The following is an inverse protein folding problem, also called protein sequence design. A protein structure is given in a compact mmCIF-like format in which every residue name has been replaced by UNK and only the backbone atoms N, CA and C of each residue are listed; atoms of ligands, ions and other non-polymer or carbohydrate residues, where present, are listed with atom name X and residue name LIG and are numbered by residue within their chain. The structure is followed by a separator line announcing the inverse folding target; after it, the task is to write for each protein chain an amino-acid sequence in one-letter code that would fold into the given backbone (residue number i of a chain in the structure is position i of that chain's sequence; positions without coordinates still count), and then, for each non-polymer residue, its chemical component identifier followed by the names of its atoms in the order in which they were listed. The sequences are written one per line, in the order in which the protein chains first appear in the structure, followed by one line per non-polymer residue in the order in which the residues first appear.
data_IF_222000863657
#
_entry.id   IF_222000863657
#
_cell.length_a   1.000
_cell.length_b   1.000
_cell.length_c   1.000
_cell.angle_alpha   90.00
_cell.angle_beta   90.00
_cell.angle_gamma   90.00
#
_symmetry.space_group_name_H-M   'P 1'
#
loop_
_entity.id
_entity.type
_entity.pdbx_description
1 polymer ?
#
# COMPACT_ATOMS: atom_id res chain seq x y z
N UNK A 1 16.20 -33.14 -7.01
CA UNK A 1 16.90 -31.97 -6.26
C UNK A 1 16.48 -30.65 -7.23
N UNK A 2 15.32 -30.12 -6.36
CA UNK A 2 15.17 -28.93 -6.52
C UNK A 2 15.23 -28.13 -4.89
N UNK A 3 16.39 -27.09 -5.34
CA UNK A 3 16.61 -26.44 -4.69
C UNK A 3 15.67 -24.70 -4.41
N UNK A 4 14.42 -24.96 -3.46
CA UNK A 4 13.64 -24.31 -3.26
C UNK A 4 14.55 -22.80 -2.34
N UNK A 5 15.27 -22.46 -2.54
CA UNK A 5 15.59 -21.41 -1.45
C UNK A 5 15.97 -20.08 -1.96
N UNK A 6 15.58 -19.09 -2.82
CA UNK A 6 16.22 -17.87 -2.50
C UNK A 6 16.23 -17.37 -0.79
N UNK A 7 16.74 -17.25 -0.65
CA UNK A 7 17.30 -16.51 0.61
C UNK A 7 16.63 -15.38 0.26
N UNK A 8 15.77 -14.71 0.87
CA UNK A 8 15.41 -13.10 1.11
C UNK A 8 16.43 -12.24 1.84
N UNK A 9 16.66 -11.60 0.61
CA UNK A 9 18.06 -10.64 1.14
C UNK A 9 17.64 -9.81 2.32
N UNK A 10 18.29 -10.34 3.73
CA UNK A 10 18.57 -9.79 5.16
C UNK A 10 19.25 -8.48 4.96
N UNK A 11 18.01 -7.27 5.24
CA UNK A 11 18.86 -5.84 5.32
C UNK A 11 18.04 -5.42 3.79
N UNK A 12 16.97 -5.37 3.73
CA UNK A 12 16.30 -4.24 2.86
C UNK A 12 16.40 -2.93 3.92
N UNK A 13 17.00 -1.87 2.80
CA UNK A 13 16.28 -0.47 4.05
C UNK A 13 15.44 -0.67 4.47
N UNK A 14 15.02 -0.10 5.59
CA UNK A 14 14.14 0.56 6.04
C UNK A 14 13.08 1.32 4.75
N UNK A 15 11.86 1.20 3.93
CA UNK A 15 10.95 1.85 3.37
C UNK A 15 11.50 3.32 3.40
N UNK A 16 12.13 3.92 3.17
CA UNK A 16 12.52 5.85 3.77
C UNK A 16 11.55 5.90 2.46
N UNK A 17 10.82 7.12 3.51
CA UNK A 17 9.75 8.03 2.88
C UNK A 17 10.86 8.76 1.25
N UNK A 18 10.68 8.42 0.42
CA UNK A 18 11.22 8.98 -0.45
C UNK A 18 10.63 10.75 -0.40
N UNK A 19 11.99 11.36 -0.50
CA UNK A 19 11.82 13.16 0.03
C UNK A 19 11.35 13.51 -0.76
N UNK A 20 11.29 13.38 -2.31
CA UNK A 20 10.39 14.06 -3.76
C UNK A 20 8.96 13.73 -3.98
N UNK A 21 8.16 12.69 -2.99
CA UNK A 21 6.55 13.05 -2.59
C UNK A 21 6.28 14.34 -1.68
N UNK A 22 5.25 15.76 -2.26
CA UNK A 22 4.66 16.35 -1.75
C UNK A 22 4.73 15.72 -0.53
N UNK A 23 5.24 16.13 0.71
CA UNK A 23 5.00 16.50 2.22
C UNK A 23 3.68 16.81 2.49
N UNK A 24 3.08 17.32 1.70
CA UNK A 24 1.84 17.74 1.99
C UNK A 24 0.63 16.62 2.89
N UNK A 25 -0.19 18.01 4.20
CA UNK A 25 -0.70 16.89 4.98
C UNK A 25 -1.90 16.41 4.42
N UNK A 26 -1.57 14.94 3.66
CA UNK A 26 -2.50 14.10 3.51
C UNK A 26 -3.87 14.00 4.78
N UNK A 27 -5.07 14.43 3.76
CA UNK A 27 -6.56 14.54 4.90
C UNK A 27 -6.78 13.29 5.36
N UNK A 28 -6.86 12.63 4.08
CA UNK A 28 -7.23 11.16 3.82
C UNK A 28 -6.40 10.30 3.42
N UNK A 29 -6.86 9.05 3.25
CA UNK A 29 -6.49 7.99 2.74
C UNK A 29 -7.24 6.72 2.52
N UNK A 30 -8.08 6.11 1.18
CA UNK A 30 -8.58 5.26 1.32
C UNK A 30 -8.60 4.47 0.29
N UNK A 31 -8.55 2.64 0.49
CA UNK A 31 -8.80 1.64 -0.18
C UNK A 31 -10.09 1.40 -1.57
N UNK A 32 -9.75 1.49 -2.69
CA UNK A 32 -10.77 0.96 -3.07
C UNK A 32 -10.57 -0.28 -4.43
N UNK A 33 -11.42 -1.16 -4.04
CA UNK A 33 -11.75 -2.18 -5.13
C UNK A 33 -12.37 -2.19 -6.18
N UNK A 34 -11.54 -2.18 -7.41
CA UNK A 34 -12.67 -2.33 -8.65
C UNK A 34 -12.74 -3.17 -9.60
N UNK A 35 -13.94 -3.86 -9.95
CA UNK A 35 -13.92 -4.92 -10.60
C UNK A 35 -13.63 -4.39 -12.25
N UNK A 36 -12.49 -4.95 -12.67
CA UNK A 36 -11.87 -5.07 -14.09
C UNK A 36 -11.89 -5.90 -14.91
N UNK A 37 -12.69 -6.41 -15.96
CA UNK A 37 -12.47 -7.73 -17.11
C UNK A 37 -11.99 -9.19 -16.18
N UNK A 38 -12.82 -9.20 -15.34
CA UNK A 38 -12.47 -10.66 -14.40
C UNK A 38 -10.90 -10.59 -13.75
N UNK A 39 -11.10 -9.17 -12.85
CA UNK A 39 -9.82 -9.04 -12.16
C UNK A 39 -10.67 -8.34 -11.21
N UNK A 40 -9.62 -7.53 -9.86
CA UNK A 40 -10.30 -6.85 -8.87
C UNK A 40 -8.62 -5.96 -8.93
N UNK A 41 -8.89 -5.00 -8.89
CA UNK A 41 -7.92 -3.76 -8.99
C UNK A 41 -7.98 -3.13 -7.59
N UNK A 42 -7.21 -3.05 -7.08
CA UNK A 42 -6.75 -2.29 -6.00
C UNK A 42 -6.09 -0.79 -6.02
N UNK A 43 -6.89 0.28 -5.82
CA UNK A 43 -6.35 1.67 -6.01
C UNK A 43 -6.37 2.35 -4.45
N UNK A 44 -5.47 2.84 -3.89
CA UNK A 44 -4.87 3.75 -3.44
C UNK A 44 -6.15 5.38 -3.49
N UNK A 45 -6.68 6.04 -3.25
CA UNK A 45 -6.75 7.80 -3.35
C UNK A 45 -6.57 7.85 -1.95
N UNK A 46 -5.73 9.09 -2.06
CA UNK A 46 -4.95 10.20 -1.04
C UNK A 46 -5.92 11.72 -1.31
N UNK A 47 -6.65 12.11 -0.52
CA UNK A 47 -7.19 13.23 -0.56
C UNK A 47 -6.12 14.22 0.65
N UNK A 48 -5.45 15.75 -0.62
CA UNK A 48 -5.18 16.59 -0.11
C UNK A 48 -5.66 17.66 -0.12
N UNK A 49 -5.26 18.98 0.51
CA UNK A 49 -6.30 20.53 0.57
C UNK A 49 -6.11 20.71 -1.24
N UNK A 50 -5.41 20.51 -1.99
CA UNK A 50 -5.22 20.95 -3.28
C UNK A 50 -5.27 19.86 -4.11
N UNK A 51 -6.10 18.82 -4.13
CA UNK A 51 -6.54 17.97 -4.64
C UNK A 51 -6.63 15.85 -4.35
N UNK A 52 -6.81 15.17 -5.23
CA UNK A 52 -6.81 13.81 -4.91
C UNK A 52 -5.94 13.21 -5.95
N UNK A 53 -5.31 12.11 -5.02
CA UNK A 53 -4.48 11.28 -5.95
C UNK A 53 -5.00 9.66 -5.86
N UNK A 54 -4.76 9.23 -7.02
CA UNK A 54 -5.56 8.30 -7.13
C UNK A 54 -4.48 7.48 -8.28
N UNK A 55 -3.85 5.99 -7.05
CA UNK A 55 -3.24 5.13 -7.67
C UNK A 55 -3.70 3.72 -7.86
N UNK A 56 -3.26 2.94 -8.61
CA UNK A 56 -3.40 1.26 -8.67
C UNK A 56 -2.52 0.84 -8.09
N UNK A 57 -2.41 -0.01 -6.82
CA UNK A 57 -1.55 -0.91 -5.91
C UNK A 57 -1.22 -2.26 -7.00
N UNK A 58 -2.26 -2.98 -6.93
CA UNK A 58 -2.14 -4.28 -7.73
C UNK A 58 -3.37 -4.95 -8.44
N UNK A 59 -3.72 -5.89 -8.92
CA UNK A 59 -4.68 -6.71 -9.16
C UNK A 59 -4.48 -8.41 -8.88
N UNK A 60 -6.03 -8.62 -8.56
CA UNK A 60 -6.26 -9.84 -8.02
C UNK A 60 -7.37 -10.65 -8.51
N UNK A 61 -7.08 -12.10 -8.60
CA UNK A 61 -7.40 -12.74 -9.19
C UNK A 61 -9.33 -12.94 -8.78
N UNK A 62 -9.63 -12.52 -7.51
CA UNK A 62 -10.61 -12.91 -6.49
C UNK A 62 -10.90 -11.70 -5.99
N UNK A 63 -12.37 -11.42 -5.83
CA UNK A 63 -12.61 -10.52 -4.84
C UNK A 63 -12.26 -10.17 -3.11
N UNK A 64 -12.24 -11.46 -2.57
CA UNK A 64 -12.17 -11.60 -1.16
C UNK A 64 -10.36 -11.16 -1.09
N UNK A 65 -9.54 -11.64 -2.31
CA UNK A 65 -7.86 -11.31 -2.61
C UNK A 65 -8.01 -9.65 -2.25
N UNK A 66 -8.62 -8.69 -3.05
CA UNK A 66 -8.52 -7.59 -3.59
C UNK A 66 -9.05 -7.04 -2.32
N UNK A 67 -10.34 -7.23 -1.37
CA UNK A 67 -11.21 -6.92 -0.28
C UNK A 67 -9.66 -6.86 1.14
N UNK A 68 -9.07 -8.28 1.17
CA UNK A 68 -7.66 -8.76 2.43
C UNK A 68 -7.11 -7.42 2.02
N UNK A 69 -6.42 -7.27 0.71
CA UNK A 69 -5.37 -6.48 0.60
C UNK A 69 -5.62 -5.37 0.55
N UNK A 70 -6.52 -4.33 0.25
CA UNK A 70 -7.18 -3.32 0.57
C UNK A 70 -7.10 -3.13 2.06
N UNK A 71 -7.75 -3.66 2.85
CA UNK A 71 -7.71 -3.44 4.14
C UNK A 71 -6.20 -3.82 4.96
N UNK A 72 -5.50 -4.39 4.39
CA UNK A 72 -4.23 -4.06 4.94
C UNK A 72 -3.34 -3.00 4.60
N UNK A 73 -3.41 -2.88 3.57
CA UNK A 73 -2.83 -1.30 2.69
C UNK A 73 -3.62 0.02 3.77
N UNK A 74 -4.91 0.05 3.41
CA UNK A 74 -5.52 1.31 4.41
C UNK A 74 -5.04 1.34 6.17
N UNK A 75 -5.08 -0.20 7.34
CA UNK A 75 -4.21 -0.27 8.40
C UNK A 75 -2.83 0.29 8.32
N UNK A 76 -1.93 -0.18 6.83
CA UNK A 76 -1.00 0.39 7.02
C UNK A 76 -0.64 1.79 7.02
N UNK A 77 -1.60 2.12 6.29
CA UNK A 77 -1.82 3.95 5.72
C UNK A 77 -2.09 5.01 7.13
N UNK A 78 -3.00 4.37 7.60
CA UNK A 78 -3.67 4.91 8.89
C UNK A 78 -2.34 4.79 10.33
N UNK A 79 -1.34 3.78 10.27
CA UNK A 79 -0.83 4.14 11.52
C UNK A 79 0.35 4.73 11.22
N UNK A 80 0.24 5.52 12.68
CA UNK A 80 1.27 6.15 12.30
C UNK A 80 2.93 5.62 12.29
N UNK A 81 3.56 6.54 11.62
CA UNK A 81 5.11 6.00 11.19
C UNK A 81 5.65 6.09 12.08
N UNK A 82 6.01 6.80 13.09
CA UNK A 82 6.33 7.22 14.36
C UNK A 82 5.85 6.63 16.11
N UNK A 83 4.96 5.75 15.81
CA UNK A 83 4.62 4.59 16.64
C UNK A 83 5.89 4.51 17.51
N UNK A 84 6.27 4.09 18.70
CA UNK A 84 7.18 4.28 19.40
C UNK A 84 8.33 3.03 19.17
N UNK A 85 9.60 3.53 18.53
CA UNK A 85 10.61 3.23 18.92
C UNK A 85 11.06 2.20 19.76
N UNK A 86 10.46 0.88 20.00
CA UNK A 86 10.94 0.09 21.43
C UNK A 86 12.59 0.27 20.89
N UNK A 87 12.92 1.22 21.66
CA UNK A 87 14.65 0.88 22.19
C UNK A 87 15.02 0.04 22.87
#
# INVERSE_FOLDING_TARGET
MCECQRPFPHGLPRTEVRAEGSADVAHTVETVVVAERGHFAVDIVVVFADGVVRKRIDTYRTRGRAELAASLIKRAAERDPRGPFIQ
#
